data_IF_575854306472
#
_entry.id   IF_575854306472
#
_cell.length_a   1.000
_cell.length_b   1.000
_cell.length_c   1.000
_cell.angle_alpha   90.00
_cell.angle_beta   90.00
_cell.angle_gamma   90.00
#
_symmetry.space_group_name_H-M   'P 1'
#
loop_
_entity.id
_entity.type
_entity.pdbx_description
1 polymer ?
#
# COMPACT_ATOMS: atom_id res chain seq x y z
N UNK A 1 -11.66 -25.02 69.07
CA UNK A 1 -12.24 -23.58 68.93
C UNK A 1 -11.18 -23.54 67.53
N UNK A 2 -12.51 -23.60 66.12
CA UNK A 2 -12.14 -23.24 64.65
C UNK A 2 -11.59 -21.77 64.09
N UNK A 3 -11.11 -21.89 62.89
CA UNK A 3 -10.19 -21.34 62.22
C UNK A 3 -9.45 -21.17 60.76
N UNK A 4 -9.62 -22.03 60.03
CA UNK A 4 -9.00 -22.66 58.50
C UNK A 4 -9.69 -21.20 57.61
N UNK A 5 -8.82 -21.21 56.55
CA UNK A 5 -7.75 -19.95 56.28
C UNK A 5 -7.67 -18.96 55.53
N UNK A 6 -6.87 -18.25 55.46
CA UNK A 6 -6.15 -17.50 53.91
C UNK A 6 -7.08 -17.33 53.20
N UNK A 7 -7.43 -15.88 53.07
CA UNK A 7 -8.20 -15.42 51.60
C UNK A 7 -6.69 -14.68 50.73
N UNK A 8 -6.70 -16.02 50.33
CA UNK A 8 -5.74 -15.71 48.93
C UNK A 8 -5.89 -14.96 47.88
N UNK A 9 -5.69 -13.51 48.21
CA UNK A 9 -6.16 -12.80 46.73
C UNK A 9 -5.56 -13.53 45.70
N UNK A 10 -6.63 -13.41 44.70
CA UNK A 10 -7.07 -13.95 43.29
C UNK A 10 -6.06 -13.40 42.41
N UNK A 11 -4.99 -13.98 42.01
CA UNK A 11 -3.78 -13.41 40.86
C UNK A 11 -4.72 -13.70 39.53
N UNK A 12 -5.89 -13.34 39.21
CA UNK A 12 -6.73 -13.82 38.08
C UNK A 12 -6.75 -12.55 37.00
N UNK A 13 -6.01 -10.97 37.89
CA UNK A 13 -6.08 -10.14 36.80
C UNK A 13 -5.15 -9.63 35.38
N UNK A 14 -3.73 -11.21 35.48
CA UNK A 14 -2.84 -10.71 34.81
C UNK A 14 -3.29 -11.10 33.10
N UNK A 15 -3.57 -12.30 33.52
CA UNK A 15 -4.09 -12.68 32.34
C UNK A 15 -5.20 -11.95 31.12
N UNK A 16 -5.77 -11.27 31.72
CA UNK A 16 -7.16 -10.35 30.72
C UNK A 16 -6.50 -9.30 30.64
N UNK A 17 -5.54 -8.85 31.54
CA UNK A 17 -4.90 -7.45 30.62
C UNK A 17 -3.63 -7.77 29.87
N UNK A 18 -2.98 -8.94 29.74
CA UNK A 18 -2.15 -9.46 28.91
C UNK A 18 -2.86 -9.11 27.66
N UNK A 19 -4.01 -10.40 27.38
CA UNK A 19 -4.54 -10.40 26.36
C UNK A 19 -5.41 -9.41 25.72
N UNK A 20 -5.51 -8.35 26.39
CA UNK A 20 -6.42 -6.58 26.03
C UNK A 20 -4.87 -5.91 25.05
N UNK A 21 -4.11 -5.80 26.16
CA UNK A 21 -2.85 -5.36 25.34
C UNK A 21 -2.05 -5.59 23.94
N UNK A 22 -2.20 -7.34 23.70
CA UNK A 22 -1.74 -7.74 22.93
C UNK A 22 -2.93 -7.27 22.00
N UNK A 23 -3.74 -7.56 21.71
CA UNK A 23 -5.47 -6.89 20.91
C UNK A 23 -4.95 -5.66 20.51
N UNK A 24 -4.59 -4.76 21.38
CA UNK A 24 -4.22 -3.36 20.98
C UNK A 24 -3.05 -3.49 20.40
N UNK A 25 -1.84 -4.62 21.07
CA UNK A 25 -0.93 -4.06 19.78
C UNK A 25 -1.14 -4.50 18.40
N UNK A 26 -1.42 -5.86 17.77
CA UNK A 26 -2.18 -6.66 16.87
C UNK A 26 -3.23 -5.52 16.01
N UNK A 27 -4.36 -4.80 16.95
CA UNK A 27 -5.58 -3.98 15.91
C UNK A 27 -4.15 -2.70 15.48
N UNK A 28 -3.45 -2.06 16.27
CA UNK A 28 -2.31 -0.67 15.84
C UNK A 28 -1.20 -1.65 14.54
N UNK A 29 -0.93 -2.31 15.17
CA UNK A 29 0.27 -3.17 13.69
C UNK A 29 -0.78 -3.54 12.54
N UNK A 30 -1.78 -3.72 12.44
CA UNK A 30 -3.09 -4.30 11.52
C UNK A 30 -3.11 -2.81 10.44
N UNK A 31 -3.29 -1.41 11.98
CA UNK A 31 -3.83 -0.09 11.27
C UNK A 31 -2.73 0.30 10.26
N UNK A 32 -1.37 0.37 10.95
CA UNK A 32 0.13 0.90 10.67
C UNK A 32 0.31 0.06 9.43
N UNK A 33 -0.09 -1.44 9.04
CA UNK A 33 0.30 -2.25 8.03
C UNK A 33 -0.85 -1.70 6.92
N UNK A 34 -2.10 -1.72 7.51
CA UNK A 34 -2.64 -1.20 5.98
C UNK A 34 -2.73 0.32 5.55
N UNK A 35 -2.07 1.13 6.50
CA UNK A 35 -1.94 2.29 6.01
C UNK A 35 -0.24 2.40 5.21
N UNK A 36 0.38 1.45 5.70
CA UNK A 36 1.40 1.10 4.52
C UNK A 36 1.50 0.57 3.34
N UNK A 37 0.32 -0.34 2.92
CA UNK A 37 0.11 -0.95 1.83
C UNK A 37 0.14 0.08 0.20
N UNK A 38 -0.77 1.05 0.26
CA UNK A 38 -0.74 1.82 -0.69
C UNK A 38 0.37 2.50 -1.25
N UNK A 39 1.73 2.93 0.13
CA UNK A 39 2.70 3.36 -0.05
C UNK A 39 3.95 2.60 -0.90
N UNK A 40 3.57 1.24 -0.23
CA UNK A 40 4.24 0.41 -1.08
C UNK A 40 4.00 -0.17 -2.63
N UNK A 41 2.69 -0.09 -2.76
CA UNK A 41 1.87 -0.11 -4.07
C UNK A 41 2.69 1.47 -5.22
N UNK A 42 2.96 2.52 -4.43
CA UNK A 42 3.03 3.24 -5.31
C UNK A 42 4.38 3.51 -5.71
N UNK A 43 5.22 2.89 -4.83
CA UNK A 43 6.82 3.17 -4.71
C UNK A 43 7.32 1.94 -5.74
N UNK A 44 6.79 0.69 -5.85
CA UNK A 44 7.03 -0.62 -6.53
C UNK A 44 6.44 0.18 -7.85
N UNK A 45 5.23 0.70 -8.17
CA UNK A 45 5.35 0.89 -9.56
C UNK A 45 6.39 2.30 -10.15
N UNK A 46 6.04 3.22 -9.31
CA UNK A 46 7.28 4.47 -9.53
C UNK A 46 7.98 3.75 -10.09
N UNK A 47 9.12 2.64 -9.55
CA UNK A 47 10.42 1.92 -9.77
C UNK A 47 10.01 1.21 -11.27
N UNK A 48 9.44 0.97 -11.43
CA UNK A 48 8.92 0.24 -12.73
C UNK A 48 8.75 0.76 -13.77
N UNK A 49 7.88 2.41 -13.47
CA UNK A 49 7.59 3.05 -14.18
C UNK A 49 9.12 4.01 -14.85
N UNK A 50 10.19 3.83 -13.72
CA UNK A 50 11.53 4.83 -14.14
C UNK A 50 12.61 4.35 -15.16
N UNK A 51 11.94 2.68 -14.76
CA UNK A 51 12.71 1.60 -15.59
C UNK A 51 12.07 1.19 -16.89
N UNK A 52 11.14 1.40 -17.08
CA UNK A 52 10.24 1.34 -18.22
C UNK A 52 10.72 2.62 -19.10
N UNK A 53 10.57 3.79 -18.56
CA UNK A 53 11.18 5.14 -19.49
C UNK A 53 12.56 4.82 -19.83
N UNK A 54 13.42 4.59 -19.22
CA UNK A 54 14.74 4.45 -19.62
C UNK A 54 14.70 3.24 -20.67
N UNK A 55 13.74 2.70 -20.72
CA UNK A 55 14.08 1.51 -21.95
C UNK A 55 13.32 2.33 -23.15
N UNK A 56 12.98 3.76 -23.71
CA UNK A 56 11.85 4.28 -24.54
C UNK A 56 12.86 4.36 -25.94
N UNK A 57 14.23 4.24 -25.40
CA UNK A 57 15.01 4.12 -27.17
C UNK A 57 15.40 2.94 -27.76
N UNK A 58 14.88 2.01 -27.44
CA UNK A 58 15.07 0.87 -27.58
C UNK A 58 13.15 0.39 -28.12
N UNK A 59 12.70 0.82 -27.04
CA UNK A 59 10.71 -0.06 -26.76
C UNK A 59 9.78 1.00 -27.84
N UNK A 60 9.01 0.81 -28.55
CA UNK A 60 8.13 1.63 -29.22
C UNK A 60 6.91 2.27 -27.98
N UNK A 61 6.08 2.96 -28.62
CA UNK A 61 5.26 3.55 -27.09
C UNK A 61 4.67 2.61 -26.46
N UNK A 62 3.81 1.80 -28.03
CA UNK A 62 2.68 0.85 -27.41
C UNK A 62 3.35 -0.31 -26.21
N UNK A 63 4.50 -0.80 -26.82
CA UNK A 63 5.41 -1.73 -26.07
C UNK A 63 5.57 -1.39 -24.30
N UNK A 64 5.83 -0.19 -24.37
CA UNK A 64 6.72 0.67 -23.15
C UNK A 64 4.68 1.46 -22.06
N UNK A 65 4.04 1.65 -23.24
CA UNK A 65 2.03 2.00 -22.40
C UNK A 65 2.57 0.50 -21.98
N UNK A 66 1.61 -0.90 -22.79
CA UNK A 66 1.49 -1.74 -21.97
C UNK A 66 2.78 -2.41 -20.88
N UNK A 67 3.92 -2.43 -21.08
CA UNK A 67 4.71 -2.69 -20.16
C UNK A 67 4.16 -1.58 -18.41
N UNK A 68 3.73 -0.61 -18.29
CA UNK A 68 3.31 0.30 -17.88
C UNK A 68 1.92 -0.25 -16.95
N UNK A 69 1.34 -0.51 -17.90
CA UNK A 69 0.20 -1.24 -17.79
C UNK A 69 -0.25 -2.37 -16.69
N UNK A 70 0.57 -3.42 -17.40
CA UNK A 70 0.99 -4.54 -16.56
C UNK A 70 2.17 -3.94 -14.93
N UNK A 71 2.64 -3.23 -15.36
CA UNK A 71 3.43 -2.74 -13.83
C UNK A 71 2.40 -2.07 -12.85
N UNK A 72 1.61 -1.50 -13.39
CA UNK A 72 0.28 -1.25 -12.59
C UNK A 72 0.00 -2.41 -12.07
N UNK A 73 -1.20 -3.32 -12.59
CA UNK A 73 -1.38 -4.07 -12.32
C UNK A 73 -0.81 -5.40 -11.30
N UNK A 74 0.82 -5.55 -11.63
CA UNK A 74 1.67 -6.30 -10.88
C UNK A 74 2.18 -5.25 -9.48
N UNK A 75 1.78 -3.87 -9.34
CA UNK A 75 2.12 -3.30 -8.48
C UNK A 75 1.13 -3.63 -7.61
N UNK A 76 -0.30 -4.19 -7.88
CA UNK A 76 -1.54 -4.15 -7.20
C UNK A 76 -2.26 -2.74 -7.16
N UNK A 77 -1.95 -1.75 -8.19
CA UNK A 77 -2.22 -0.37 -8.05
C UNK A 77 -3.74 -0.45 -9.40
N UNK A 78 -4.87 -0.05 -8.57
CA UNK A 78 -6.06 0.04 -8.82
C UNK A 78 -6.40 1.21 -10.06
N UNK A 79 -6.55 0.89 -11.18
CA UNK A 79 -6.67 2.11 -12.15
C UNK A 79 -7.79 2.07 -12.78
N UNK A 80 -8.62 2.93 -12.02
CA UNK A 80 -10.24 2.88 -12.66
C UNK A 80 -10.39 3.29 -13.86
N UNK A 81 -9.62 3.80 -14.45
CA UNK A 81 -9.39 4.72 -16.05
C UNK A 81 -8.39 4.35 -16.84
N UNK A 82 -7.56 3.40 -17.09
CA UNK A 82 -5.72 3.06 -16.83
C UNK A 82 -5.29 4.13 -17.99
N UNK A 83 -6.08 4.26 -19.09
CA UNK A 83 -5.77 5.57 -20.55
C UNK A 83 -5.69 6.90 -19.89
N UNK A 84 -6.30 6.84 -18.95
CA UNK A 84 -6.36 8.30 -18.18
C UNK A 84 -5.62 8.77 -17.21
N UNK A 85 -5.14 7.71 -16.30
CA UNK A 85 -4.64 7.78 -15.08
C UNK A 85 -3.17 7.26 -15.69
N UNK A 86 -2.73 7.40 -16.80
CA UNK A 86 -1.60 7.24 -16.91
C UNK A 86 -1.42 7.55 -18.61
N UNK A 87 -0.52 8.95 -18.35
CA UNK A 87 -0.36 9.93 -19.90
C UNK A 87 1.39 9.30 -19.93
N UNK A 88 1.58 8.69 -21.16
CA UNK A 88 3.00 8.42 -21.69
C UNK A 88 2.90 9.62 -23.01
N UNK A 89 3.77 10.23 -22.74
CA UNK A 89 4.53 11.21 -24.02
C UNK A 89 5.97 9.96 -24.58
N UNK A 90 5.93 10.32 -25.33
CA UNK A 90 7.12 9.76 -26.51
C UNK A 90 7.59 10.46 -27.92
N UNK A 91 8.74 10.46 -27.92
CA UNK A 91 9.32 11.35 -28.78
C UNK A 91 10.66 11.60 -29.08
N UNK A 92 11.47 11.52 -29.95
CA UNK A 92 13.03 11.50 -30.36
C UNK A 92 13.99 10.97 -29.36
N UNK A 93 13.30 9.58 -28.74
CA UNK A 93 13.87 8.35 -28.15
C UNK A 93 14.06 8.51 -26.33
N UNK A 94 13.19 9.89 -26.08
CA UNK A 94 12.79 10.23 -25.25
C UNK A 94 11.60 9.49 -24.59
N UNK A 95 11.04 9.38 -23.39
CA UNK A 95 9.56 8.99 -22.59
C UNK A 95 9.77 9.56 -20.81
N UNK A 96 8.60 10.63 -21.41
CA UNK A 96 8.22 11.12 -19.97
C UNK A 96 6.65 10.15 -19.66
N UNK A 97 6.11 9.72 -18.49
CA UNK A 97 5.08 9.04 -17.85
C UNK A 97 4.48 9.99 -16.66
N UNK A 98 3.37 10.23 -16.70
CA UNK A 98 2.96 11.15 -15.65
C UNK A 98 1.73 9.81 -15.23
N UNK A 99 1.33 9.88 -14.46
CA UNK A 99 0.73 9.26 -13.65
C UNK A 99 0.04 9.74 -12.26
N UNK A 100 -1.51 9.43 -11.96
CA UNK A 100 -2.44 9.57 -11.04
C UNK A 100 -3.64 8.75 -10.75
N UNK A 101 -3.34 7.84 -9.73
CA UNK A 101 -4.41 7.42 -9.02
C UNK A 101 -5.21 7.60 -7.74
N UNK A 102 -5.98 7.16 -7.23
CA UNK A 102 -6.51 7.25 -5.90
C UNK A 102 -6.27 5.87 -5.50
N UNK A 103 -6.11 5.54 -3.91
CA UNK A 103 -6.34 4.18 -3.62
C UNK A 103 -6.47 4.06 -2.28
N UNK A 104 -6.81 2.99 -1.44
CA UNK A 104 -7.67 3.28 -0.32
C UNK A 104 -7.29 2.05 0.42
N UNK A 105 -6.78 2.57 1.84
CA UNK A 105 -6.32 1.74 2.73
C UNK A 105 -7.76 1.49 3.24
N UNK A 106 -7.99 0.00 3.53
CA UNK A 106 -9.62 -0.11 4.33
C UNK A 106 -9.24 -0.93 6.14
N UNK A 107 -9.67 -0.44 6.38
CA UNK A 107 -9.48 -0.34 7.78
C UNK A 107 -10.94 -1.44 8.71
N UNK A 108 -10.78 -1.84 9.77
CA UNK A 108 -12.02 -2.80 10.22
C UNK A 108 -13.21 -1.80 10.75
N UNK A 109 -14.17 -2.33 10.21
CA UNK A 109 -15.71 -1.87 10.45
C UNK A 109 -15.88 -1.11 9.10
N UNK A 110 -15.53 -1.20 8.11
CA UNK A 110 -15.54 -0.18 6.97
C UNK A 110 -15.21 1.08 6.69
N UNK A 111 -14.06 1.00 7.50
CA UNK A 111 -13.67 3.07 7.56
C UNK A 111 -12.62 2.90 6.04
N UNK A 112 -12.82 3.71 5.60
CA UNK A 112 -11.85 3.94 4.17
C UNK A 112 -11.14 5.00 4.30
N UNK A 113 -9.80 5.04 4.20
CA UNK A 113 -8.99 6.10 3.65
C UNK A 113 -8.49 6.24 2.67
N UNK A 114 -8.87 7.40 2.17
CA UNK A 114 -8.19 7.39 0.57
C UNK A 114 -7.06 8.38 0.12
N UNK A 115 -6.23 8.13 -0.40
CA UNK A 115 -4.79 8.09 -0.66
C UNK A 115 -4.62 9.14 -2.62
N UNK A 116 -4.52 10.05 -2.77
CA UNK A 116 -3.94 10.56 -3.92
C UNK A 116 -2.59 10.95 -4.40
N UNK A 117 -2.45 9.55 -5.30
CA UNK A 117 -1.17 9.94 -5.57
C UNK A 117 -0.91 10.06 -7.08
N UNK A 118 0.43 10.84 -7.55
CA UNK A 118 0.47 11.27 -8.56
C UNK A 118 2.22 10.95 -8.52
N UNK A 119 3.04 10.87 -9.85
CA UNK A 119 4.23 10.78 -10.21
C UNK A 119 4.85 11.24 -11.75
N UNK A 120 5.46 11.82 -11.59
CA UNK A 120 6.06 11.99 -13.03
C UNK A 120 7.61 11.64 -13.44
N UNK A 121 7.45 11.30 -13.96
CA UNK A 121 8.92 10.58 -14.19
C UNK A 121 9.90 10.27 -16.04
N UNK A 122 11.00 10.81 -16.26
CA UNK A 122 11.63 11.20 -17.81
C UNK A 122 12.53 10.23 -17.82
N UNK A 123 13.23 10.03 -18.89
CA UNK A 123 13.98 9.47 -19.22
C UNK A 123 14.82 9.32 -21.18
#
# INVERSE_FOLDING_TARGET
MDGIPATRGERGGGRLGSLLLLALFAAGGYTGWAMLQPWLRFWHFRADAEATVRLAQVLGRDTLHQRLLKAAEEAGVLLDHPEEAIHLVYGNGHARVEASWSDAAEFPFGYEYWFDFHFDVEG
#
